data_IF_078238669693
#
_entry.id   IF_078238669693
#
_cell.length_a   1.000
_cell.length_b   1.000
_cell.length_c   1.000
_cell.angle_alpha   90.00
_cell.angle_beta   90.00
_cell.angle_gamma   90.00
#
_symmetry.space_group_name_H-M   'P 1'
#
loop_
_entity.id
_entity.type
_entity.pdbx_description
1 polymer ?
#
# COMPACT_ATOMS: atom_id res chain seq x y z
N UNK A 1 19.87 20.86 -8.68
CA UNK A 1 18.53 21.89 -8.24
C UNK A 1 17.73 21.06 -8.68
N UNK A 2 16.28 20.94 -7.65
CA UNK A 2 15.19 20.63 -7.25
C UNK A 2 14.55 20.28 -8.26
N UNK A 3 13.47 19.70 -8.58
CA UNK A 3 11.99 19.95 -9.69
C UNK A 3 11.26 21.07 -9.21
N UNK A 4 10.93 22.12 -10.15
CA UNK A 4 9.58 22.66 -9.51
C UNK A 4 8.34 21.77 -9.62
N UNK A 5 7.24 22.60 -8.71
CA UNK A 5 6.38 22.08 -8.02
C UNK A 5 5.42 21.40 -9.42
N UNK A 6 5.46 22.55 -10.58
CA UNK A 6 5.24 22.00 -12.30
C UNK A 6 5.93 20.44 -13.03
N UNK A 7 7.01 20.56 -12.96
CA UNK A 7 7.74 19.34 -13.69
C UNK A 7 7.30 17.89 -12.35
N UNK A 8 7.18 18.55 -10.86
CA UNK A 8 7.11 17.19 -10.31
C UNK A 8 5.83 16.40 -10.07
N UNK A 9 4.81 17.28 -10.75
CA UNK A 9 3.41 17.23 -11.11
C UNK A 9 3.75 16.35 -12.12
N UNK A 10 4.03 17.28 -13.27
CA UNK A 10 4.27 16.44 -14.87
C UNK A 10 5.01 14.93 -14.20
N UNK A 11 5.80 14.97 -13.96
CA UNK A 11 6.00 13.38 -13.45
C UNK A 11 5.29 12.39 -12.72
N UNK A 12 4.37 13.25 -11.84
CA UNK A 12 3.49 12.16 -10.98
C UNK A 12 2.33 11.89 -12.45
N UNK A 13 1.95 12.61 -12.99
CA UNK A 13 1.24 12.42 -14.19
C UNK A 13 1.83 11.16 -15.20
N UNK A 14 2.81 11.38 -15.01
CA UNK A 14 3.82 10.34 -16.26
C UNK A 14 3.58 9.33 -15.78
N UNK A 15 3.93 9.11 -14.56
CA UNK A 15 4.09 7.27 -13.73
C UNK A 15 3.07 7.32 -13.22
N UNK A 16 1.52 7.66 -13.30
CA UNK A 16 0.20 7.11 -13.45
C UNK A 16 -0.27 6.97 -14.81
N UNK A 17 0.00 7.24 -16.25
CA UNK A 17 -0.07 7.10 -17.00
C UNK A 17 0.89 5.66 -17.15
N UNK A 18 2.13 5.53 -16.86
CA UNK A 18 2.80 4.15 -17.18
C UNK A 18 1.95 2.87 -16.46
N UNK A 19 1.45 3.45 -15.17
CA UNK A 19 0.75 2.60 -14.24
C UNK A 19 -0.75 2.11 -14.85
N UNK A 20 -1.61 2.72 -16.02
CA UNK A 20 -2.37 2.51 -16.39
C UNK A 20 -1.84 1.80 -17.86
N UNK A 21 -1.40 2.19 -18.42
CA UNK A 21 -0.31 1.42 -19.70
C UNK A 21 -0.08 0.08 -19.08
N UNK A 22 0.19 -0.70 -18.18
CA UNK A 22 0.95 -1.79 -17.68
C UNK A 22 -0.32 -2.27 -17.45
N UNK A 23 -1.73 -1.52 -17.17
CA UNK A 23 -2.74 -2.55 -17.21
C UNK A 23 -3.25 -2.69 -15.93
N UNK A 24 -2.94 -1.42 -14.61
CA UNK A 24 -3.66 -1.51 -13.60
C UNK A 24 -5.05 -1.06 -13.28
N UNK A 25 -5.38 -1.33 -12.68
CA UNK A 25 -7.49 -1.24 -12.60
C UNK A 25 -7.61 0.03 -12.12
N UNK A 26 -7.08 -0.51 -10.53
CA UNK A 26 -6.98 0.99 -9.37
C UNK A 26 -5.28 1.15 -9.38
N UNK A 27 -5.02 2.07 -10.17
CA UNK A 27 -4.00 2.91 -9.76
C UNK A 27 -3.43 3.60 -8.16
N UNK A 28 -2.37 3.20 -7.40
CA UNK A 28 -2.33 4.00 -6.63
C UNK A 28 -1.78 5.52 -7.07
N UNK A 29 -1.84 6.42 -6.69
CA UNK A 29 -1.69 7.57 -7.15
C UNK A 29 -0.16 7.50 -6.95
N UNK A 30 0.98 8.61 -7.98
CA UNK A 30 2.16 7.98 -7.50
C UNK A 30 2.56 8.66 -6.33
N UNK A 31 3.58 8.32 -5.19
CA UNK A 31 4.05 8.56 -3.61
C UNK A 31 5.75 8.92 -4.59
N UNK A 32 6.08 9.89 -4.76
CA UNK A 32 7.45 10.23 -5.06
C UNK A 32 8.59 10.76 -4.33
N UNK A 33 7.41 11.33 -3.08
CA UNK A 33 7.97 11.73 -1.90
C UNK A 33 8.18 10.79 -0.91
N UNK A 34 8.90 11.22 0.30
CA UNK A 34 9.25 10.26 1.28
C UNK A 34 7.78 10.64 2.36
N UNK A 35 7.45 8.96 2.33
CA UNK A 35 6.28 8.63 2.67
C UNK A 35 5.72 9.03 4.46
N UNK A 36 6.72 9.15 5.39
CA UNK A 36 7.02 9.98 6.64
C UNK A 36 6.62 11.50 6.45
N UNK A 37 7.53 11.70 5.48
CA UNK A 37 7.98 13.33 5.45
C UNK A 37 6.45 14.30 4.81
N UNK A 38 6.08 13.44 3.93
CA UNK A 38 5.05 14.06 2.91
C UNK A 38 3.46 14.51 3.61
N UNK A 39 3.22 13.63 5.45
CA UNK A 39 2.39 14.10 5.99
C UNK A 39 2.97 15.13 7.22
N UNK A 40 3.66 14.57 7.83
CA UNK A 40 4.30 14.80 8.96
C UNK A 40 5.08 16.15 9.07
N UNK A 41 5.85 16.47 7.75
CA UNK A 41 5.91 18.10 7.68
C UNK A 41 4.67 18.86 8.03
N UNK A 42 3.32 18.67 6.94
CA UNK A 42 2.75 19.62 7.55
C UNK A 42 2.24 19.42 8.72
N UNK A 43 1.56 18.19 9.24
CA UNK A 43 1.14 17.70 10.70
C UNK A 43 2.06 18.71 11.57
N UNK A 44 3.73 18.66 12.00
CA UNK A 44 4.07 19.06 12.80
C UNK A 44 4.65 20.61 12.58
N UNK A 45 4.06 21.03 11.84
CA UNK A 45 3.99 22.47 11.28
C UNK A 45 3.09 23.15 11.97
N UNK A 46 3.28 24.35 13.68
CA UNK A 46 2.41 25.08 13.91
C UNK A 46 1.55 25.63 13.72
N UNK A 47 2.32 26.65 12.32
CA UNK A 47 1.13 27.47 11.16
C UNK A 47 -0.21 26.54 10.97
N UNK A 48 0.32 25.40 10.43
CA UNK A 48 -0.51 24.68 9.35
C UNK A 48 -1.27 23.51 10.54
N UNK A 49 -0.92 23.30 11.72
CA UNK A 49 -1.65 22.67 13.03
C UNK A 49 -2.53 23.54 13.89
N UNK A 50 -4.42 23.07 14.47
CA UNK A 50 -4.76 23.79 15.12
C UNK A 50 -4.35 23.46 16.30
N UNK A 51 -3.98 22.32 16.91
CA UNK A 51 -3.15 21.89 18.21
C UNK A 51 -2.17 20.69 17.75
N UNK A 52 -1.56 20.00 18.74
CA UNK A 52 -0.90 19.41 18.52
C UNK A 52 -1.17 18.64 17.99
N UNK A 53 -0.06 18.03 16.60
CA UNK A 53 -0.66 17.00 15.54
C UNK A 53 -1.69 16.79 15.32
N UNK A 54 -2.29 18.07 14.84
CA UNK A 54 -3.76 17.50 14.19
C UNK A 54 -3.91 18.70 13.31
N UNK A 55 -3.91 18.31 12.15
CA UNK A 55 -3.07 19.33 10.77
C UNK A 55 -4.73 19.98 10.72
N UNK A 56 -4.79 21.27 10.42
CA UNK A 56 -5.81 21.92 10.06
C UNK A 56 -6.98 22.01 8.43
N UNK A 57 -7.70 21.61 8.23
CA UNK A 57 -8.82 20.77 7.38
C UNK A 57 -8.13 21.47 5.85
N UNK A 58 -8.03 22.80 5.86
CA UNK A 58 -7.47 23.24 4.69
C UNK A 58 -6.17 23.49 4.08
N UNK A 59 -5.04 22.45 5.20
CA UNK A 59 -3.80 22.29 4.75
C UNK A 59 -3.26 20.51 4.62
N UNK A 60 -4.58 19.73 4.96
CA UNK A 60 -4.64 18.18 4.85
C UNK A 60 -4.76 17.99 3.09
N UNK A 61 -3.96 18.33 2.37
CA UNK A 61 -4.10 17.87 1.16
C UNK A 61 -2.72 16.99 0.36
N UNK A 62 -3.23 16.05 -0.07
CA UNK A 62 -1.76 15.07 -1.01
C UNK A 62 -2.37 16.23 -2.22
N UNK A 63 -0.76 16.29 -2.38
CA UNK A 63 -0.27 17.37 -3.73
C UNK A 63 -0.46 16.51 -4.84
N UNK A 64 -0.20 15.54 -4.72
CA UNK A 64 -0.29 14.72 -6.39
C UNK A 64 -1.60 14.00 -6.53
N UNK A 65 -2.46 14.71 -6.16
CA UNK A 65 -4.07 14.19 -6.35
C UNK A 65 -4.11 15.35 -7.03
N UNK A 66 -3.72 16.68 -7.47
CA UNK A 66 -3.61 17.61 -7.78
C UNK A 66 -3.60 17.36 -9.72
N UNK A 67 -2.53 16.29 -9.95
CA UNK A 67 -1.85 15.29 -11.15
C UNK A 67 -2.64 15.12 -11.72
N UNK A 68 -3.93 14.02 -10.87
CA UNK A 68 -4.92 13.01 -10.86
C UNK A 68 -5.93 13.39 -11.87
N UNK A 69 -6.28 13.26 -13.75
CA UNK A 69 -6.95 13.85 -14.02
C UNK A 69 -8.12 13.67 -13.62
N UNK A 70 -9.30 14.62 -14.05
CA UNK A 70 -10.63 14.95 -13.73
C UNK A 70 -11.13 13.96 -14.45
N UNK A 71 -12.20 12.89 -13.14
CA UNK A 71 -13.08 11.53 -13.75
C UNK A 71 -12.00 10.59 -13.57
N UNK A 72 -10.89 10.48 -13.39
CA UNK A 72 -10.05 9.15 -12.80
C UNK A 72 -9.88 9.58 -11.49
N UNK A 73 -10.53 7.82 -11.38
CA UNK A 73 -10.33 7.66 -9.96
C UNK A 73 -8.47 6.73 -9.44
N UNK A 74 -8.32 7.03 -8.29
CA UNK A 74 -7.28 6.09 -7.79
C UNK A 74 -7.54 5.35 -6.19
N UNK A 75 -6.30 4.77 -6.20
CA UNK A 75 -5.99 4.25 -4.65
C UNK A 75 -5.36 5.13 -3.85
N UNK A 76 -5.65 5.47 -3.06
CA UNK A 76 -5.48 6.80 -2.00
C UNK A 76 -4.85 6.25 -0.55
N UNK A 77 -3.72 5.96 -0.95
CA UNK A 77 -2.78 5.45 0.53
C UNK A 77 -2.23 6.64 1.35
N UNK A 78 -2.53 6.52 2.96
CA UNK A 78 -2.25 7.62 3.30
C UNK A 78 -1.01 6.86 4.50
N UNK A 79 -0.08 7.02 5.04
CA UNK A 79 0.83 6.42 6.06
C UNK A 79 -0.13 6.59 7.17
N UNK A 80 -0.11 5.33 8.16
CA UNK A 80 -1.48 5.22 8.84
C UNK A 80 -0.48 6.10 10.43
N UNK A 81 -1.12 6.15 11.50
CA UNK A 81 -1.16 6.69 12.50
C UNK A 81 -0.25 5.97 13.12
N UNK A 82 -0.17 4.52 12.98
CA UNK A 82 1.01 4.17 14.17
C UNK A 82 2.79 4.15 13.49
N UNK A 83 1.95 4.18 12.54
CA UNK A 83 3.54 4.13 11.67
C UNK A 83 4.13 5.83 11.65
N UNK A 84 3.42 6.66 11.60
CA UNK A 84 3.83 8.21 11.75
C UNK A 84 4.23 8.47 12.90
N UNK A 85 3.73 7.84 14.04
CA UNK A 85 3.77 7.51 15.69
C UNK A 85 5.71 7.36 15.60
N UNK A 86 5.27 5.72 15.18
CA UNK A 86 6.31 4.77 15.48
C UNK A 86 7.79 5.55 14.91
N UNK A 87 7.70 6.17 13.42
CA UNK A 87 8.67 6.99 12.83
C UNK A 87 9.07 8.23 14.04
N UNK A 88 8.42 9.20 14.28
CA UNK A 88 8.52 10.42 15.10
C UNK A 88 9.45 10.36 16.46
N UNK A 89 8.29 9.10 17.39
CA UNK A 89 8.21 9.10 18.59
C UNK A 89 9.36 7.66 19.43
N UNK A 90 9.48 6.50 17.92
CA UNK A 90 10.00 5.82 18.79
C UNK A 90 9.22 4.93 19.95
N UNK A 91 9.46 4.06 20.58
CA UNK A 91 8.90 3.10 21.63
C UNK A 91 8.37 4.41 22.83
N UNK A 92 7.95 5.36 23.31
CA UNK A 92 7.42 6.09 24.28
C UNK A 92 6.08 5.96 23.93
N UNK A 93 5.01 5.36 24.88
CA UNK A 93 3.70 5.74 24.23
C UNK A 93 3.00 7.04 24.96
N UNK A 94 2.61 7.38 24.32
CA UNK A 94 1.47 8.79 24.13
C UNK A 94 0.21 8.54 23.39
N UNK A 95 -0.70 7.87 23.69
CA UNK A 95 -1.77 7.56 23.23
C UNK A 95 -2.67 8.68 22.49
N UNK A 96 -2.92 9.65 23.30
CA UNK A 96 -3.15 11.68 23.31
C UNK A 96 -2.64 11.88 21.59
N UNK A 97 -1.41 11.85 21.76
CA UNK A 97 -0.51 12.40 20.02
C UNK A 97 -1.17 10.72 18.86
N UNK A 98 -0.86 9.77 19.70
CA UNK A 98 -1.51 8.51 18.54
C UNK A 98 -2.90 8.71 18.08
N UNK A 99 -3.58 9.32 18.82
CA UNK A 99 -5.31 10.11 18.64
C UNK A 99 -4.80 11.29 17.93
N UNK A 100 -4.40 12.18 17.99
CA UNK A 100 -4.16 13.18 17.58
C UNK A 100 -3.45 13.16 16.00
N UNK A 101 -2.64 11.89 15.83
CA UNK A 101 -2.04 11.55 14.30
C UNK A 101 -3.34 11.34 13.72
N UNK A 102 -3.61 10.33 14.03
CA UNK A 102 -5.60 9.16 13.71
C UNK A 102 -6.05 10.03 13.05
N UNK A 103 -6.20 11.50 13.96
CA UNK A 103 -7.67 12.53 13.15
C UNK A 103 -6.63 13.30 12.24
N UNK A 104 -5.71 13.54 12.39
CA UNK A 104 -4.76 14.06 11.38
C UNK A 104 -4.75 13.36 9.73
N UNK A 105 -4.48 11.96 10.02
CA UNK A 105 -4.76 10.58 8.59
C UNK A 105 -6.48 10.98 8.49
N UNK A 106 -7.30 10.83 9.30
CA UNK A 106 -8.80 10.89 8.84
C UNK A 106 -8.69 12.49 8.16
N UNK A 107 -8.62 13.47 8.24
CA UNK A 107 -8.18 14.76 7.60
C UNK A 107 -7.84 14.93 6.61
N UNK A 108 -6.37 14.12 6.04
CA UNK A 108 -5.98 13.60 4.78
C UNK A 108 -7.22 12.80 3.69
N UNK A 109 -7.82 11.71 4.52
CA UNK A 109 -8.88 11.02 3.57
C UNK A 109 -9.93 11.82 3.17
N UNK A 110 -10.45 12.43 4.14
CA UNK A 110 -12.00 13.01 4.04
C UNK A 110 -11.48 14.34 3.02
N UNK A 111 -10.33 14.90 2.74
CA UNK A 111 -10.03 15.78 1.69
C UNK A 111 -10.15 15.29 0.81
N UNK A 112 -9.33 14.18 0.40
CA UNK A 112 -9.21 13.25 -0.82
C UNK A 112 -10.62 12.91 -1.10
N UNK A 113 -11.23 11.98 -0.70
CA UNK A 113 -12.96 11.78 -0.76
C UNK A 113 -13.51 13.34 -1.64
N UNK A 114 -13.67 14.08 -0.83
CA UNK A 114 -14.44 15.47 -1.17
C UNK A 114 -13.94 15.92 -2.88
N UNK A 115 -12.57 15.45 -3.26
CA UNK A 115 -12.20 15.59 -4.55
C UNK A 115 -12.54 14.82 -5.39
N UNK A 116 -13.32 13.81 -4.99
CA UNK A 116 -13.85 12.38 -5.83
C UNK A 116 -13.13 11.95 -7.14
N UNK A 117 -11.70 11.69 -6.47
CA UNK A 117 -10.54 11.01 -7.05
C UNK A 117 -10.19 9.65 -6.43
N UNK A 118 -10.95 9.63 -5.15
CA UNK A 118 -10.57 8.03 -4.32
C UNK A 118 -11.59 7.28 -4.91
N UNK A 119 -10.93 5.64 -5.31
CA UNK A 119 -11.41 4.54 -5.43
C UNK A 119 -11.83 3.67 -4.30
N UNK A 120 -10.36 3.51 -3.41
CA UNK A 120 -10.27 3.06 -2.77
C UNK A 120 -8.94 3.65 -1.73
N UNK A 121 -9.35 3.49 -0.30
CA UNK A 121 -8.47 4.30 0.29
C UNK A 121 -7.77 3.62 0.85
N UNK A 122 -6.61 3.41 1.36
CA UNK A 122 -5.64 3.14 2.06
C UNK A 122 -4.69 3.08 3.58
N UNK A 123 -4.73 2.65 4.35
CA UNK A 123 -3.80 2.90 5.38
C UNK A 123 -2.63 2.42 5.58
N UNK A 124 -1.26 2.96 4.93
CA UNK A 124 0.22 1.61 5.25
C UNK A 124 0.62 1.86 6.49
N UNK A 125 0.43 0.95 6.98
CA UNK A 125 1.13 0.74 8.73
C UNK A 125 2.35 -0.35 8.01
N UNK A 126 3.00 -0.20 7.71
CA UNK A 126 4.45 -1.25 7.34
C UNK A 126 5.19 -1.79 9.15
N UNK A 127 5.16 -0.93 10.20
CA UNK A 127 5.75 -1.46 11.37
C UNK A 127 4.92 -2.12 11.46
N UNK A 128 3.61 -2.44 11.61
CA UNK A 128 2.72 -3.62 12.34
C UNK A 128 2.94 -4.07 12.15
N UNK A 129 3.58 -5.08 13.23
CA UNK A 129 3.66 -7.00 13.05
C UNK A 129 5.18 -6.89 12.86
N UNK A 130 5.99 -6.02 12.68
CA UNK A 130 7.03 -5.99 12.29
C UNK A 130 8.09 -5.31 13.39
N UNK A 131 7.79 -4.33 13.81
CA UNK A 131 8.29 -3.33 14.39
C UNK A 131 8.27 -3.56 16.03
N UNK A 132 9.41 -4.50 16.70
CA UNK A 132 8.86 -4.18 17.99
C UNK A 132 8.79 -2.60 19.14
N UNK A 133 9.00 -1.54 18.16
CA UNK A 133 8.15 -0.81 19.00
C UNK A 133 6.75 -0.10 19.27
N UNK A 134 5.98 -1.43 18.66
CA UNK A 134 4.91 -1.48 18.94
C UNK A 134 4.43 -1.50 20.30
N UNK A 135 4.00 -0.21 21.23
CA UNK A 135 3.87 0.13 22.60
C UNK A 135 2.52 -0.14 22.66
N UNK A 136 1.68 0.25 22.32
CA UNK A 136 0.43 0.28 22.23
C UNK A 136 -0.50 -0.93 22.49
N UNK A 137 -1.79 -0.97 23.07
CA UNK A 137 -2.60 -2.18 23.57
C UNK A 137 -3.09 -1.90 22.00
N UNK A 138 -3.52 -3.34 22.02
CA UNK A 138 -5.04 -3.71 20.74
C UNK A 138 -5.85 -2.99 20.69
N UNK A 139 -6.50 -2.21 21.94
CA UNK A 139 -7.91 -1.64 21.90
C UNK A 139 -7.33 0.17 21.60
N UNK A 140 -6.35 0.50 21.87
CA UNK A 140 -5.77 1.31 21.18
C UNK A 140 -5.47 1.56 19.88
N UNK A 141 -4.40 0.90 19.31
CA UNK A 141 -4.47 0.31 17.72
C UNK A 141 -5.62 0.42 16.94
N UNK A 142 -6.79 -0.61 17.23
CA UNK A 142 -8.39 -0.19 16.89
C UNK A 142 -8.78 0.89 17.19
N UNK A 143 -8.52 1.76 17.98
CA UNK A 143 -9.47 3.44 18.46
C UNK A 143 -8.44 3.86 16.95
N UNK A 144 -7.34 4.08 17.13
CA UNK A 144 -6.58 5.07 16.41
C UNK A 144 -7.07 4.47 15.01
N UNK A 145 -6.75 2.89 14.59
CA UNK A 145 -7.24 2.69 13.63
C UNK A 145 -8.59 3.02 12.95
N UNK A 146 -9.55 3.31 13.40
CA UNK A 146 -11.01 3.65 13.82
C UNK A 146 -11.22 4.91 13.27
N UNK A 147 -10.68 6.11 14.13
CA UNK A 147 -10.21 7.41 13.78
C UNK A 147 -9.74 7.84 12.86
N UNK A 148 -8.90 7.34 12.44
CA UNK A 148 -8.48 7.31 10.98
C UNK A 148 -9.28 7.04 9.60
N UNK A 149 -9.54 6.18 10.00
CA UNK A 149 -10.90 5.34 8.62
C UNK A 149 -11.93 5.62 8.81
N UNK A 150 -12.22 6.72 10.17
CA UNK A 150 -13.62 7.30 9.89
C UNK A 150 -14.62 7.82 8.61
N UNK A 151 -13.44 8.88 7.55
CA UNK A 151 -14.23 8.95 6.51
C UNK A 151 -14.38 8.00 5.48
N UNK A 152 -14.10 6.83 5.45
CA UNK A 152 -13.90 5.82 4.34
C UNK A 152 -15.07 5.19 4.51
N UNK A 153 -15.69 5.16 5.50
CA UNK A 153 -17.16 4.25 6.01
C UNK A 153 -18.05 4.19 4.65
N UNK A 154 -18.44 3.22 4.20
CA UNK A 154 -19.37 3.05 3.13
C UNK A 154 -18.51 2.93 1.50
N UNK A 155 -16.99 2.85 2.04
CA UNK A 155 -16.44 2.62 0.63
C UNK A 155 -14.95 1.40 0.34
N UNK A 156 -14.47 1.34 0.06
CA UNK A 156 -13.68 0.12 0.54
C UNK A 156 -12.08 1.01 1.24
N UNK A 157 -11.64 0.54 2.27
CA UNK A 157 -10.61 1.02 2.83
C UNK A 157 -9.46 -0.50 3.39
N UNK A 158 -8.57 -0.27 2.87
CA UNK A 158 -7.36 -0.93 2.97
C UNK A 158 -6.83 -0.68 3.94
N UNK A 159 -6.30 -1.82 5.05
CA UNK A 159 -5.15 -1.84 5.67
C UNK A 159 -4.14 -2.33 5.43
N UNK A 160 -2.44 -1.66 4.79
CA UNK A 160 -2.20 -2.28 4.36
C UNK A 160 -0.71 -2.84 5.02
N UNK A 161 -0.55 -3.78 5.53
CA UNK A 161 0.59 -5.01 6.80
C UNK A 161 1.49 -5.53 5.81
N UNK A 162 2.46 -5.27 6.25
CA UNK A 162 4.12 -5.82 6.31
C UNK A 162 3.81 -7.14 6.51
N UNK A 163 3.10 -7.81 7.87
CA UNK A 163 3.52 -8.99 8.07
C UNK A 163 1.68 -9.31 8.79
N UNK A 164 1.12 -10.74 8.75
CA UNK A 164 0.06 -10.82 9.24
C UNK A 164 -0.60 -10.50 10.87
N UNK A 165 0.37 -10.59 11.69
CA UNK A 165 0.03 -10.75 13.03
C UNK A 165 -0.60 -9.81 13.91
N UNK A 166 -0.90 -8.53 13.14
CA UNK A 166 -2.13 -7.85 13.43
C UNK A 166 -3.07 -7.54 12.20
N UNK A 167 -3.14 -8.70 11.69
CA UNK A 167 -4.49 -9.07 10.72
C UNK A 167 -5.94 -9.04 10.85
N UNK A 168 -6.05 -9.47 12.31
CA UNK A 168 -7.34 -9.24 13.18
C UNK A 168 -7.28 -8.66 13.61
N UNK A 169 -7.33 -7.77 14.31
CA UNK A 169 -6.86 -6.29 15.63
C UNK A 169 -7.26 -5.70 14.19
N UNK A 170 -6.93 -5.49 12.92
CA UNK A 170 -7.26 -4.65 11.79
C UNK A 170 -8.36 -4.45 10.96
N UNK A 171 -9.02 -6.08 11.22
CA UNK A 171 -10.09 -6.62 10.64
C UNK A 171 -11.39 -6.36 11.01
N UNK A 172 -11.03 -6.47 12.55
CA UNK A 172 -11.83 -5.87 13.64
C UNK A 172 -12.36 -4.40 13.76
N UNK A 173 -11.74 -3.72 13.08
CA UNK A 173 -11.91 -2.25 12.54
C UNK A 173 -13.38 -1.73 11.89
N UNK A 174 -14.28 -0.94 12.24
CA UNK A 174 -15.11 -1.33 11.12
C UNK A 174 -15.51 -0.03 9.99
N UNK A 175 -13.85 0.70 10.06
CA UNK A 175 -13.61 1.78 9.08
C UNK A 175 -12.76 0.75 7.88
N UNK A 176 -12.34 -0.49 8.42
CA UNK A 176 -11.70 -1.42 7.78
C UNK A 176 -12.07 -2.28 7.14
N UNK A 177 -12.19 -2.06 5.71
CA UNK A 177 -12.89 -3.37 4.63
C UNK A 177 -12.00 -4.06 4.01
N UNK A 178 -10.84 -4.24 3.85
CA UNK A 178 -9.69 -4.81 3.52
C UNK A 178 -8.59 -5.33 4.46
N UNK A 179 -8.32 -6.05 4.21
CA UNK A 179 -6.40 -6.69 4.79
C UNK A 179 -5.27 -6.66 3.96
N UNK A 180 -4.61 -5.92 3.59
CA UNK A 180 -3.18 -6.20 2.65
C UNK A 180 -2.38 -6.90 3.17
N UNK A 181 -1.92 -8.05 2.70
CA UNK A 181 -0.39 -8.73 3.22
C UNK A 181 0.50 -8.57 2.14
N UNK A 182 1.87 -8.82 2.29
CA UNK A 182 2.92 -9.22 1.60
C UNK A 182 2.89 -10.21 1.48
N UNK A 183 2.49 -10.92 0.66
CA UNK A 183 3.05 -12.52 0.30
C UNK A 183 3.43 -12.93 -1.01
N UNK A 184 3.65 -12.12 -1.60
CA UNK A 184 4.73 -13.09 -2.85
C UNK A 184 6.11 -12.97 -2.36
N UNK A 185 6.70 -12.64 -1.54
CA UNK A 185 7.83 -12.32 -0.55
C UNK A 185 7.91 -13.74 0.60
N UNK A 186 6.53 -13.72 0.93
CA UNK A 186 6.51 -14.64 2.39
C UNK A 186 5.04 -15.27 1.88
N UNK A 187 5.03 -16.30 1.11
CA UNK A 187 4.11 -17.13 0.86
C UNK A 187 3.25 -17.91 2.08
N UNK A 188 4.32 -18.27 3.10
CA UNK A 188 3.72 -18.54 4.18
C UNK A 188 2.85 -17.91 4.98
N UNK A 189 3.12 -16.35 4.92
CA UNK A 189 1.74 -15.46 5.66
C UNK A 189 0.60 -15.84 5.56
N UNK A 190 -0.08 -16.09 3.86
CA UNK A 190 -1.25 -16.45 3.81
C UNK A 190 -2.07 -17.52 4.89
N UNK A 191 -1.21 -18.57 5.36
CA UNK A 191 -1.47 -19.45 6.09
C UNK A 191 -1.74 -18.82 7.64
N UNK A 192 -1.39 -17.81 8.24
CA UNK A 192 -1.37 -17.55 9.38
C UNK A 192 -2.54 -16.63 9.32
N UNK A 193 -3.39 -16.18 8.18
CA UNK A 193 -5.12 -15.65 8.36
C UNK A 193 -5.79 -16.47 8.51
N UNK A 194 -7.12 -16.58 9.48
CA UNK A 194 -7.75 -17.44 9.05
C UNK A 194 -9.04 -16.57 8.48
N UNK A 195 -9.41 -17.74 7.52
CA UNK A 195 -10.93 -17.20 6.83
C UNK A 195 -11.70 -16.88 7.11
N UNK A 196 -12.06 -17.78 8.41
CA UNK A 196 -13.55 -17.32 8.76
C UNK A 196 -12.90 -15.61 9.58
N UNK A 197 -12.36 -15.40 10.28
CA UNK A 197 -11.88 -14.12 10.31
C UNK A 197 -12.36 -13.12 9.50
N UNK A 198 -12.10 -13.24 8.63
CA UNK A 198 -12.47 -12.47 7.18
C UNK A 198 -14.25 -12.19 7.36
N UNK A 199 -14.77 -14.06 7.28
CA UNK A 199 -15.60 -13.68 7.30
C UNK A 199 -16.80 -12.97 8.06
N UNK A 200 -16.37 -13.53 9.58
CA UNK A 200 -16.59 -13.07 10.55
C UNK A 200 -16.88 -11.68 11.01
N UNK A 201 -15.71 -10.59 10.32
CA UNK A 201 -15.69 -9.70 10.38
C UNK A 201 -16.92 -8.56 9.35
N UNK A 202 -16.64 -9.47 8.13
CA UNK A 202 -16.92 -9.16 6.55
C UNK A 202 -15.67 -8.35 6.02
N UNK A 203 -14.75 -8.42 6.57
CA UNK A 203 -13.78 -8.04 6.04
C UNK A 203 -13.01 -8.91 4.10
N UNK A 204 -12.29 -8.75 3.65
CA UNK A 204 -11.68 -9.02 2.38
C UNK A 204 -9.92 -8.73 2.40
N UNK A 205 -9.46 -9.84 2.05
CA UNK A 205 -7.72 -9.64 1.72
C UNK A 205 -7.41 -9.34 -0.01
N UNK A 206 -6.35 -8.72 0.45
CA UNK A 206 -5.52 -8.08 -0.48
C UNK A 206 -3.97 -9.02 -0.45
N UNK A 207 -3.84 -10.04 -1.20
CA UNK A 207 -2.85 -10.57 -1.37
C UNK A 207 -1.96 -10.24 -2.28
N UNK A 208 -0.39 -9.90 -1.92
CA UNK A 208 0.52 -9.25 -2.94
C UNK A 208 0.99 -10.97 -3.70
N UNK A 209 1.21 -10.37 -5.02
CA UNK A 209 1.55 -11.85 -6.12
C UNK A 209 2.75 -11.21 -6.81
N UNK A 210 2.86 -9.74 -6.76
CA UNK A 210 4.47 -9.76 -7.10
C UNK A 210 5.47 -9.54 -6.21
N UNK A 211 6.47 -9.44 -6.41
CA UNK A 211 8.00 -8.98 -5.03
C UNK A 211 8.13 -7.85 -5.39
N UNK A 212 8.36 -7.18 -4.03
CA UNK A 212 9.03 -5.47 -4.63
C UNK A 212 10.38 -5.51 -3.34
N UNK A 213 10.85 -6.68 -2.63
CA UNK A 213 11.80 -6.53 -2.34
C UNK A 213 13.26 -7.17 -2.99
N UNK A 214 13.13 -6.21 -3.45
CA UNK A 214 14.35 -5.83 -4.89
C UNK A 214 15.75 -6.31 -4.07
N UNK A 215 16.11 -6.19 -3.06
CA UNK A 215 17.85 -5.91 -2.49
C UNK A 215 17.61 -7.82 -2.20
N UNK A 216 16.96 -8.38 -1.20
CA UNK A 216 16.60 -10.04 -1.41
C UNK A 216 16.53 -10.45 -2.28
N UNK A 217 15.36 -10.21 -3.92
CA UNK A 217 15.73 -10.79 -4.76
C UNK A 217 17.38 -11.06 -5.69
N UNK A 218 17.74 -9.57 -5.83
CA UNK A 218 19.17 -9.25 -6.35
C UNK A 218 20.17 -10.76 -5.54
N UNK A 219 20.40 -10.71 -4.28
CA UNK A 219 20.87 -11.51 -3.27
C UNK A 219 20.76 -12.92 -3.36
N UNK A 220 20.19 -13.33 -4.08
CA UNK A 220 19.83 -14.51 -4.11
C UNK A 220 20.07 -15.08 -5.46
N UNK A 221 19.51 -14.06 -6.64
CA UNK A 221 20.63 -14.30 -7.95
C UNK A 221 21.44 -13.82 -8.08
N UNK A 222 22.35 -13.07 -7.36
CA UNK A 222 23.73 -13.01 -7.19
C UNK A 222 24.61 -14.50 -6.45
N UNK A 223 23.63 -15.17 -5.57
CA UNK A 223 24.14 -16.40 -4.87
C UNK A 223 24.12 -17.03 -5.91
N UNK A 224 22.60 -17.48 -6.80
CA UNK A 224 22.39 -18.79 -7.66
C UNK A 224 23.38 -18.66 -8.45
N UNK A 225 23.78 -17.42 -9.20
CA UNK A 225 24.54 -17.03 -10.58
C UNK A 225 26.42 -17.22 -10.46
N UNK A 226 26.68 -16.86 -9.40
CA UNK A 226 27.98 -16.67 -8.40
C UNK A 226 28.47 -15.34 -9.28
N UNK A 227 27.99 -14.27 -9.37
CA UNK A 227 28.15 -12.74 -9.83
C UNK A 227 27.44 -11.62 -8.75
N UNK A 228 27.72 -10.68 -9.11
CA UNK A 228 27.14 -9.27 -8.23
C UNK A 228 26.81 -8.92 -9.63
N UNK A 229 25.00 -8.82 -9.59
CA UNK A 229 24.51 -8.20 -11.06
C UNK A 229 24.36 -7.06 -10.99
N UNK A 230 24.91 -6.18 -9.86
CA UNK A 230 24.41 -4.89 -9.65
C UNK A 230 25.69 -4.00 -10.67
N UNK A 231 26.58 -5.01 -10.59
CA UNK A 231 27.40 -4.28 -11.68
C UNK A 231 27.28 -4.49 -13.26
N UNK A 232 26.18 -4.88 -13.45
CA UNK A 232 25.46 -5.09 -14.58
C UNK A 232 24.36 -5.00 -14.88
N UNK A 233 23.06 -3.49 -14.76
CA UNK A 233 21.95 -3.39 -14.28
C UNK A 233 21.39 -4.08 -15.17
N UNK A 234 21.62 -4.10 -16.97
CA UNK A 234 20.51 -5.10 -18.07
C UNK A 234 20.53 -6.24 -17.30
N UNK A 235 22.05 -7.00 -17.24
CA UNK A 235 21.27 -8.30 -16.96
C UNK A 235 20.44 -8.66 -15.36
N UNK A 236 20.87 -7.55 -14.84
CA UNK A 236 19.92 -8.04 -13.25
C UNK A 236 18.76 -7.88 -13.94
N UNK A 237 17.94 -6.71 -14.23
CA UNK A 237 16.68 -6.34 -15.19
C UNK A 237 16.14 -7.57 -15.59
N UNK A 238 16.71 -8.36 -16.43
CA UNK A 238 16.17 -9.56 -17.40
C UNK A 238 16.26 -10.74 -16.50
N UNK A 239 17.20 -11.26 -15.37
CA UNK A 239 17.15 -11.75 -14.74
C UNK A 239 15.97 -11.61 -13.70
N UNK A 240 15.73 -10.92 -13.27
CA UNK A 240 14.44 -10.65 -12.29
C UNK A 240 13.43 -10.58 -13.11
N UNK A 241 13.03 -10.44 -14.32
CA UNK A 241 11.71 -11.00 -15.40
C UNK A 241 11.35 -12.01 -15.64
N UNK A 242 12.64 -12.85 -15.45
CA UNK A 242 12.50 -14.20 -15.86
C UNK A 242 12.25 -14.71 -13.87
N UNK A 243 12.39 -14.19 -13.15
CA UNK A 243 11.99 -15.06 -11.73
C UNK A 243 10.49 -14.56 -11.68
N UNK A 244 10.31 -13.03 -11.89
CA UNK A 244 9.31 -12.77 -11.35
C UNK A 244 7.85 -12.57 -12.75
N UNK A 245 8.10 -13.92 -13.94
CA UNK A 245 6.72 -13.49 -14.70
C UNK A 245 5.17 -13.78 -14.39
N UNK A 246 4.58 -13.42 -15.19
CA UNK A 246 3.05 -13.29 -15.27
C UNK A 246 2.74 -14.82 -14.62
N UNK A 247 3.35 -15.52 -15.12
CA UNK A 247 3.03 -17.19 -14.95
C UNK A 247 3.18 -17.54 -13.27
N UNK A 248 4.49 -17.25 -13.09
CA UNK A 248 4.90 -17.06 -11.47
C UNK A 248 3.65 -16.56 -10.47
N UNK A 249 2.90 -15.25 -10.83
CA UNK A 249 2.30 -14.21 -10.26
C UNK A 249 0.77 -15.10 -10.11
N UNK A 250 0.37 -15.31 -11.12
CA UNK A 250 -0.81 -16.17 -11.55
C UNK A 250 -0.96 -17.24 -10.73
N UNK A 251 -0.10 -18.40 -10.84
CA UNK A 251 0.23 -19.07 -9.57
C UNK A 251 0.40 -19.44 -8.03
N UNK A 252 0.70 -17.84 -7.77
CA UNK A 252 0.40 -17.17 -6.63
C UNK A 252 -1.03 -16.62 -6.34
N UNK A 253 -1.41 -16.39 -7.37
CA UNK A 253 -2.95 -15.77 -6.92
C UNK A 253 -3.65 -17.00 -6.82
N UNK A 254 -3.16 -17.72 -7.86
CA UNK A 254 -4.31 -19.25 -7.19
C UNK A 254 -3.95 -20.03 -6.19
N UNK A 255 -2.82 -20.05 -5.76
CA UNK A 255 -2.86 -20.08 -4.18
C UNK A 255 -3.77 -19.32 -3.24
N UNK A 256 -3.83 -18.11 -3.23
CA UNK A 256 -4.44 -17.67 -2.58
C UNK A 256 -6.04 -17.68 -2.39
N UNK A 257 -6.48 -17.68 -3.55
CA UNK A 257 -7.35 -18.09 -4.07
C UNK A 257 -8.09 -19.31 -3.48
N UNK A 258 -7.66 -20.50 -4.01
CA UNK A 258 -7.61 -21.56 -2.94
C UNK A 258 -7.85 -21.35 -1.62
N UNK A 259 -7.21 -20.62 -0.81
CA UNK A 259 -6.86 -20.49 0.52
C UNK A 259 -8.84 -19.10 1.05
N UNK A 260 -8.74 -18.54 0.57
CA UNK A 260 -9.74 -17.48 0.61
C UNK A 260 -10.76 -17.23 0.13
N UNK A 261 -10.70 -17.98 -1.34
CA UNK A 261 -11.90 -18.00 -2.01
C UNK A 261 -12.49 -16.42 -2.50
N UNK A 262 -13.65 -16.34 -2.62
CA UNK A 262 -14.17 -14.51 -2.72
C UNK A 262 -14.55 -13.83 -1.47
N UNK A 263 -13.17 -14.24 -0.30
CA UNK A 263 -12.44 -13.23 0.25
C UNK A 263 -11.32 -12.70 0.38
N UNK A 264 -11.08 -13.33 -1.41
CA UNK A 264 -9.82 -12.63 -2.11
C UNK A 264 -10.39 -11.52 -3.12
N UNK A 265 -10.37 -10.27 -2.43
CA UNK A 265 -11.11 -9.09 -3.14
C UNK A 265 -10.04 -8.44 -4.15
N UNK A 266 -8.76 -8.20 -3.84
CA UNK A 266 -7.72 -7.25 -4.79
C UNK A 266 -6.72 -8.37 -4.46
N UNK A 267 -5.73 -8.23 -5.73
CA UNK A 267 -3.86 -8.23 -5.64
C UNK A 267 -3.03 -7.59 -6.55
N UNK A 268 -2.13 -7.48 -6.02
CA UNK A 268 -0.89 -6.55 -6.64
C UNK A 268 0.27 -6.69 -6.17
N UNK A 269 1.29 -5.64 -6.41
CA UNK A 269 2.46 -5.89 -5.93
C UNK A 269 2.48 -6.19 -4.36
N UNK A 270 3.47 -6.03 -3.45
CA UNK A 270 3.47 -6.59 -2.05
C UNK A 270 3.69 -5.27 -1.81
N UNK A 271 4.50 -4.44 -2.27
CA UNK A 271 4.93 -2.90 -1.70
C UNK A 271 4.80 -2.28 -2.58
N UNK A 272 5.40 -0.93 -2.86
CA UNK A 272 5.92 0.14 -3.91
C UNK A 272 7.06 -0.26 -4.36
N UNK A 273 7.20 -0.03 -5.59
CA UNK A 273 8.97 0.07 -6.64
C UNK A 273 9.57 1.05 -6.77
N UNK A 274 9.01 1.84 -6.01
CA UNK A 274 10.08 3.53 -5.61
C UNK A 274 11.28 3.10 -5.82
N UNK A 275 12.36 1.89 -5.35
CA UNK A 275 13.41 1.40 -4.61
C UNK A 275 14.24 0.74 -6.04
N UNK A 276 13.53 0.46 -6.99
CA UNK A 276 13.85 -0.82 -8.45
C UNK A 276 14.47 0.02 -8.95
N UNK A 277 15.72 -0.44 -9.81
CA UNK A 277 16.68 0.21 -10.67
C UNK A 277 16.07 1.02 -11.53
N UNK A 278 15.28 0.61 -12.47
CA UNK A 278 14.71 1.44 -13.30
C UNK A 278 12.77 1.36 -13.62
N UNK A 279 12.44 2.68 -14.22
CA UNK A 279 11.16 2.71 -14.26
C UNK A 279 10.20 1.86 -15.42
N UNK A 280 11.25 1.16 -16.23
CA UNK A 280 11.13 0.47 -16.92
C UNK A 280 10.77 -1.05 -16.76
N UNK A 281 11.58 -1.48 -15.81
CA UNK A 281 11.41 -2.27 -14.56
C UNK A 281 10.28 -2.70 -13.76
N UNK A 282 10.23 -1.31 -13.48
CA UNK A 282 8.77 -1.61 -12.50
C UNK A 282 8.06 -1.67 -13.40
N UNK A 283 7.37 -1.12 -14.40
CA UNK A 283 6.32 -0.78 -15.53
C UNK A 283 5.81 -2.37 -15.71
N UNK A 284 7.23 -3.45 -16.13
CA UNK A 284 6.90 -4.26 -17.21
C UNK A 284 6.74 -5.31 -15.92
N UNK A 285 7.13 -5.20 -14.50
CA UNK A 285 6.40 -5.77 -13.15
C UNK A 285 4.72 -5.64 -13.05
N UNK A 286 4.65 -4.46 -13.28
CA UNK A 286 3.30 -4.20 -13.16
C UNK A 286 2.75 -4.93 -14.33
N UNK A 287 2.65 -5.19 -15.46
CA UNK A 287 2.56 -5.63 -16.44
C UNK A 287 1.85 -7.13 -16.82
N UNK A 288 3.44 -7.64 -15.92
CA UNK A 288 3.08 -9.23 -15.39
C UNK A 288 2.02 -9.49 -14.64
N UNK A 289 1.82 -8.14 -13.87
CA UNK A 289 0.86 -8.37 -12.62
C UNK A 289 -0.74 -8.73 -12.89
N UNK A 290 -0.72 -7.88 -13.86
CA UNK A 290 -2.19 -7.54 -14.50
C UNK A 290 -2.02 -8.53 -15.64
N UNK A 291 -1.19 -8.88 -16.35
CA UNK A 291 -1.26 -10.23 -17.31
C UNK A 291 -1.86 -11.16 -16.20
N UNK A 292 -1.24 -12.02 -14.95
CA UNK A 292 -1.56 -12.59 -14.43
C UNK A 292 -2.95 -12.66 -13.85
N UNK A 293 -3.30 -11.53 -13.49
CA UNK A 293 -4.74 -11.32 -12.80
C UNK A 293 -5.70 -11.75 -14.24
N UNK A 294 -5.69 -11.26 -15.37
CA UNK A 294 -6.58 -11.36 -16.36
C UNK A 294 -6.24 -12.77 -16.81
N UNK A 295 -5.61 -13.35 -16.97
CA UNK A 295 -5.03 -14.73 -16.95
C UNK A 295 -5.89 -16.03 -15.91
N UNK A 296 -6.00 -15.32 -14.82
CA UNK A 296 -6.63 -15.95 -13.60
C UNK A 296 -8.03 -15.66 -14.40
N UNK A 297 -8.58 -15.07 -14.07
CA UNK A 297 -9.80 -14.54 -14.13
C UNK A 297 -10.75 -15.16 -15.83
N UNK A 298 -10.08 -15.38 -16.53
CA UNK A 298 -10.09 -16.34 -17.73
C UNK A 298 -10.25 -17.64 -17.57
N UNK A 299 -9.14 -18.39 -16.69
CA UNK A 299 -9.08 -19.69 -16.07
C UNK A 299 -10.40 -20.01 -15.37
N UNK A 300 -10.84 -19.34 -14.63
CA UNK A 300 -12.06 -19.44 -13.87
C UNK A 300 -13.11 -18.79 -14.36
N UNK A 301 -13.48 -18.30 -15.24
CA UNK A 301 -14.34 -17.77 -16.25
C UNK A 301 -14.87 -16.64 -15.32
N UNK A 302 -14.54 -16.27 -14.39
CA UNK A 302 -14.90 -15.07 -13.57
C UNK A 302 -14.71 -13.70 -14.07
N UNK A 303 -15.73 -13.05 -14.46
CA UNK A 303 -16.35 -11.58 -14.55
C UNK A 303 -15.67 -10.90 -13.91
N UNK A 304 -15.11 -9.32 -14.04
CA UNK A 304 -15.14 -8.17 -13.41
C UNK A 304 -15.79 -8.21 -12.34
N UNK A 305 -16.06 -8.14 -11.35
CA UNK A 305 -17.10 -8.02 -9.94
C UNK A 305 -16.30 -6.51 -9.41
N UNK A 306 -15.19 -5.78 -9.83
CA UNK A 306 -14.77 -4.30 -9.47
C UNK A 306 -13.99 -3.65 -10.00
#
# INVERSE_FOLDING_TARGET
KGLSAQQYLDLVRDVLEQKKRAGVEAPTYPQLRDMIRMFMDGIADPTQSESPYIIKREFARILELSAVPAGQKVRVCVTGPLELYISAFGTTAYSDILYALAESVARFLERARQEEKMSVASLDEPSLGISSAIIFSEDEIKRALDIASAPCRGMDCEVHLHSPLFAETCAAVPGISIVGIESAAHPDYLQLIDRRMLEDTGSYLRAGIARTDILSISARLNERLGVNLWDDPARLEREILETETAQVMMDRLERAYDLFGERLAATGPDCGLGSWPSQELAANILSNCAEAVRGFRKARSLHSVW
#
